data_IF_477615586008
#
_entry.id   IF_477615586008
#
_cell.length_a   1.000
_cell.length_b   1.000
_cell.length_c   1.000
_cell.angle_alpha   90.00
_cell.angle_beta   90.00
_cell.angle_gamma   90.00
#
_symmetry.space_group_name_H-M   'P 1'
#
loop_
_entity.id
_entity.type
_entity.pdbx_description
1 polymer ?
#
# COMPACT_ATOMS: atom_id res chain seq x y z
N UNK A 1 -17.90 -9.76 -8.68
CA UNK A 1 -16.29 -9.45 -7.63
C UNK A 1 -16.07 -10.18 -8.50
N UNK A 2 -14.24 -9.77 -8.53
CA UNK A 2 -13.41 -10.20 -9.26
C UNK A 2 -13.02 -11.63 -8.50
N UNK A 3 -12.41 -12.73 -9.53
CA UNK A 3 -11.68 -13.38 -8.36
C UNK A 3 -10.36 -13.56 -7.90
N UNK A 4 -9.92 -13.85 -6.33
CA UNK A 4 -8.76 -13.30 -6.15
C UNK A 4 -7.61 -13.89 -6.47
N UNK A 5 -7.83 -14.94 -7.41
CA UNK A 5 -6.22 -14.75 -8.58
C UNK A 5 -6.74 -13.95 -9.55
N UNK A 6 -7.33 -13.09 -9.87
CA UNK A 6 -7.65 -11.61 -10.82
C UNK A 6 -6.56 -10.96 -9.77
N UNK A 7 -6.99 -10.88 -8.46
CA UNK A 7 -6.11 -9.42 -7.58
C UNK A 7 -4.48 -10.14 -7.66
N UNK A 8 -4.57 -10.91 -7.43
CA UNK A 8 -2.92 -11.51 -7.20
C UNK A 8 -2.13 -11.06 -8.64
N UNK A 9 -3.23 -11.37 -9.67
CA UNK A 9 -2.28 -11.13 -11.12
C UNK A 9 -1.95 -9.43 -11.08
N UNK A 10 -3.36 -8.85 -10.34
CA UNK A 10 -3.01 -7.19 -10.79
C UNK A 10 -1.82 -6.57 -9.68
N UNK A 11 -1.31 -7.37 -8.23
CA UNK A 11 -0.36 -6.77 -7.41
C UNK A 11 0.68 -7.11 -8.28
N UNK A 12 1.01 -7.94 -9.01
CA UNK A 12 2.31 -7.96 -9.83
C UNK A 12 2.79 -6.69 -10.37
N UNK A 13 1.96 -5.74 -10.85
CA UNK A 13 1.74 -4.28 -11.25
C UNK A 13 1.97 -3.42 -9.95
N UNK A 14 1.76 -3.89 -8.98
CA UNK A 14 1.90 -2.63 -7.60
C UNK A 14 3.06 -2.92 -7.03
N UNK A 15 4.01 -4.18 -7.19
CA UNK A 15 5.59 -3.94 -7.13
C UNK A 15 5.80 -6.07 -6.07
N UNK A 16 7.04 -6.47 -6.28
CA UNK A 16 7.15 -7.88 -6.13
C UNK A 16 6.47 -7.86 -4.20
N UNK A 17 7.03 -6.54 -3.39
CA UNK A 17 6.74 -7.01 -2.06
C UNK A 17 5.38 -6.72 -1.82
N UNK A 18 3.83 -6.14 -2.45
CA UNK A 18 2.95 -6.03 -2.97
C UNK A 18 1.82 -7.24 -3.42
N UNK A 19 2.68 -7.64 -4.12
CA UNK A 19 2.45 -9.26 -5.17
C UNK A 19 2.40 -10.26 -3.80
N UNK A 20 3.96 -9.88 -2.99
CA UNK A 20 4.49 -11.58 -2.03
C UNK A 20 3.31 -11.75 -0.95
N UNK A 21 2.89 -10.35 -0.34
CA UNK A 21 1.60 -9.82 0.80
C UNK A 21 0.35 -9.92 0.12
N UNK A 22 0.03 -9.58 -1.11
CA UNK A 22 -1.33 -10.56 -1.45
C UNK A 22 -1.57 -12.03 -1.61
N UNK A 23 -0.40 -12.53 -2.40
CA UNK A 23 -0.58 -14.02 -2.25
C UNK A 23 -0.72 -14.65 -0.88
N UNK A 24 0.49 -13.95 0.05
CA UNK A 24 0.26 -14.40 1.34
C UNK A 24 -1.21 -14.10 2.07
N UNK A 25 -2.04 -13.33 1.66
CA UNK A 25 -2.90 -12.59 2.39
C UNK A 25 -4.17 -13.60 1.60
N UNK A 26 -3.86 -14.64 0.29
CA UNK A 26 -4.86 -15.44 -0.43
C UNK A 26 -5.94 -15.92 0.27
N UNK A 27 -5.63 -16.87 0.99
CA UNK A 27 -6.71 -17.47 2.10
C UNK A 27 -8.04 -16.41 2.65
N UNK A 28 -7.24 -15.44 3.34
CA UNK A 28 -8.20 -14.38 4.03
C UNK A 28 -8.95 -13.38 3.19
N UNK A 29 -8.46 -13.31 2.11
CA UNK A 29 -8.93 -12.46 0.93
C UNK A 29 -9.98 -13.49 0.37
N UNK A 30 -9.71 -14.58 0.48
CA UNK A 30 -11.14 -15.74 -0.25
C UNK A 30 -12.19 -15.83 0.70
N UNK A 31 -11.56 -15.75 2.20
CA UNK A 31 -12.70 -15.85 2.92
C UNK A 31 -13.44 -14.43 3.39
N UNK A 32 -13.13 -13.43 2.99
CA UNK A 32 -13.33 -12.01 2.70
C UNK A 32 -14.37 -11.94 1.81
N UNK A 33 -14.18 -12.63 0.27
CA UNK A 33 -14.82 -12.35 -0.36
C UNK A 33 -16.16 -12.84 -0.61
N UNK A 34 -16.24 -14.08 0.40
CA UNK A 34 -17.19 -15.04 0.60
C UNK A 34 -18.33 -14.59 2.11
N UNK A 35 -17.76 -14.21 2.99
CA UNK A 35 -18.03 -13.62 3.74
C UNK A 35 -18.42 -12.00 4.28
N UNK A 36 -17.43 -11.34 3.52
CA UNK A 36 -17.67 -10.15 3.65
C UNK A 36 -17.24 -9.21 2.44
N UNK A 37 -18.15 -9.24 1.46
CA UNK A 37 -17.88 -8.87 0.34
C UNK A 37 -17.52 -7.31 0.25
N UNK A 38 -17.61 -6.56 0.64
CA UNK A 38 -17.80 -5.12 0.80
C UNK A 38 -16.14 -4.46 1.30
N UNK A 39 -15.60 -5.31 2.33
CA UNK A 39 -13.97 -5.17 2.85
C UNK A 39 -13.55 -5.80 1.67
N UNK A 40 -13.49 -6.90 0.76
CA UNK A 40 -12.60 -7.47 -0.30
C UNK A 40 -12.32 -6.64 -1.01
N UNK A 41 -14.05 -5.91 -1.30
CA UNK A 41 -13.93 -4.71 -2.67
C UNK A 41 -12.69 -3.47 -2.01
N UNK A 42 -13.18 -2.95 -1.00
CA UNK A 42 -11.97 -2.26 -0.17
C UNK A 42 -10.70 -2.42 -0.55
N UNK A 43 -10.12 -3.46 0.13
CA UNK A 43 -8.77 -3.47 -0.11
C UNK A 43 -8.63 -4.44 -1.90
N UNK A 44 -9.47 -4.79 -2.58
CA UNK A 44 -8.90 -4.58 -4.00
C UNK A 44 -9.06 -3.47 -5.01
N UNK A 45 -9.46 -2.59 -4.17
CA UNK A 45 -9.67 -1.12 -4.86
C UNK A 45 -8.38 -0.30 -4.24
N UNK A 46 -7.53 -0.76 -3.02
CA UNK A 46 -6.44 -0.52 -2.93
C UNK A 46 -5.20 -0.64 -3.43
N UNK A 47 -5.08 -1.95 -3.67
CA UNK A 47 -4.30 -2.79 -4.59
C UNK A 47 -4.53 -2.70 -5.81
N UNK A 48 -5.51 -2.30 -6.83
CA UNK A 48 -6.23 -1.76 -7.70
C UNK A 48 -5.27 -0.27 -8.39
N UNK A 49 -5.60 0.57 -7.23
CA UNK A 49 -5.23 1.85 -7.04
C UNK A 49 -3.61 2.09 -7.01
N UNK A 50 -3.00 1.07 -6.29
CA UNK A 50 -1.16 1.05 -5.99
C UNK A 50 -0.73 0.16 -7.62
N UNK A 51 -1.12 -0.39 -8.46
CA UNK A 51 -0.94 -0.97 -9.46
C UNK A 51 -0.82 -0.14 -10.19
N UNK A 52 -2.34 0.52 -10.57
CA UNK A 52 -2.80 1.48 -11.88
C UNK A 52 -2.12 2.47 -11.48
N UNK A 53 -1.62 3.51 -9.98
CA UNK A 53 -0.25 4.51 -10.00
C UNK A 53 1.10 3.96 -10.32
N UNK A 54 1.80 2.83 -10.47
CA UNK A 54 2.85 2.36 -10.51
C UNK A 54 3.22 2.13 -12.11
N UNK A 55 1.72 2.06 -12.63
CA UNK A 55 1.52 2.03 -14.52
C UNK A 55 1.65 3.12 -14.88
N UNK A 56 1.10 3.78 -14.57
CA UNK A 56 0.69 4.75 -15.21
C UNK A 56 1.82 6.47 -14.83
N UNK A 57 2.85 6.16 -14.03
CA UNK A 57 3.48 7.17 -13.24
C UNK A 57 4.79 7.09 -13.33
N UNK A 58 5.16 8.08 -13.77
CA UNK A 58 7.01 8.04 -13.97
C UNK A 58 7.80 8.89 -13.36
N UNK A 59 8.89 8.52 -13.16
CA UNK A 59 9.65 9.54 -11.99
C UNK A 59 9.43 10.22 -10.88
N UNK A 60 9.41 11.54 -10.29
CA UNK A 60 9.27 12.02 -8.90
C UNK A 60 7.67 11.56 -8.73
N UNK A 61 7.32 12.35 -9.75
CA UNK A 61 5.73 12.84 -9.75
C UNK A 61 4.56 11.24 -9.35
N UNK A 62 5.33 10.79 -10.01
CA UNK A 62 5.17 8.89 -10.09
C UNK A 62 4.83 8.15 -8.58
N UNK A 63 6.12 8.95 -8.30
CA UNK A 63 6.31 8.30 -6.81
C UNK A 63 5.74 9.17 -5.47
N UNK A 64 5.60 10.31 -5.80
CA UNK A 64 4.60 11.24 -4.96
C UNK A 64 3.14 10.70 -4.98
N UNK A 65 2.24 10.07 -6.81
CA UNK A 65 1.18 9.52 -6.36
C UNK A 65 1.04 8.25 -5.75
N UNK A 66 1.92 7.53 -5.51
CA UNK A 66 1.98 6.07 -5.08
C UNK A 66 2.01 6.37 -3.35
N UNK A 67 2.75 7.62 -2.80
CA UNK A 67 2.70 7.75 -1.19
C UNK A 67 1.22 8.37 -1.34
N UNK A 68 0.78 8.96 -1.92
CA UNK A 68 -0.96 9.32 -2.01
C UNK A 68 -1.39 8.13 -1.63
N UNK A 69 -1.76 7.14 -2.30
CA UNK A 69 -2.49 5.68 -2.20
C UNK A 69 -2.06 5.47 -0.81
N UNK A 70 -0.72 5.32 -0.26
CA UNK A 70 -0.29 4.81 1.06
C UNK A 70 -0.96 5.44 2.05
N UNK A 71 -1.40 6.99 2.13
CA UNK A 71 -1.23 7.93 2.69
C UNK A 71 -2.82 7.49 3.40
N UNK A 72 -4.00 7.30 2.34
CA UNK A 72 -5.40 6.87 2.66
C UNK A 72 -5.30 5.93 3.24
N UNK A 73 -4.56 4.64 3.51
CA UNK A 73 -4.66 3.56 4.35
C UNK A 73 -4.13 3.56 5.16
N UNK A 74 -3.08 4.29 5.82
CA UNK A 74 -2.45 5.44 6.85
C UNK A 74 -3.41 6.02 7.63
N UNK A 75 -3.92 7.13 6.89
CA UNK A 75 -5.29 7.64 7.47
C UNK A 75 -6.13 7.06 8.57
N UNK A 76 -6.87 5.64 7.84
CA UNK A 76 -7.56 5.20 8.05
C UNK A 76 -7.20 4.10 9.16
N UNK A 77 -6.21 3.70 9.30
CA UNK A 77 -5.47 2.77 10.97
C UNK A 77 -4.90 3.94 11.40
N UNK A 78 -4.76 5.06 11.12
CA UNK A 78 -4.58 6.38 12.50
C UNK A 78 -5.99 6.17 13.23
N UNK A 79 -6.94 6.39 12.38
CA UNK A 79 -8.30 6.93 12.84
C UNK A 79 -9.03 5.49 13.65
N UNK A 80 -8.87 4.16 13.34
CA UNK A 80 -9.15 3.06 13.47
C UNK A 80 -8.33 2.53 14.85
N UNK A 81 -7.38 2.88 14.87
CA UNK A 81 -6.47 2.38 15.84
C UNK A 81 -7.17 2.28 17.28
N UNK A 82 -7.46 1.14 17.97
CA UNK A 82 -7.87 1.24 19.42
C UNK A 82 -6.92 0.97 20.76
N UNK A 83 -5.51 0.79 20.00
CA UNK A 83 -4.52 0.10 21.28
C UNK A 83 -3.07 1.28 20.50
N UNK A 84 -2.41 1.56 21.51
CA UNK A 84 -0.99 3.06 21.25
C UNK A 84 -0.19 2.16 20.42
N UNK A 85 -0.18 0.66 20.77
CA UNK A 85 0.30 0.23 19.72
C UNK A 85 0.67 0.06 17.90
N UNK A 86 -0.64 -0.21 17.47
CA UNK A 86 -0.96 0.18 15.87
C UNK A 86 -1.21 1.79 15.61
N UNK A 87 -1.67 2.96 16.81
CA UNK A 87 -1.69 4.36 16.63
C UNK A 87 0.09 4.25 16.51
N UNK A 88 1.28 4.24 17.30
CA UNK A 88 2.17 4.24 16.81
C UNK A 88 2.75 3.94 15.65
N UNK A 89 2.79 2.45 15.31
CA UNK A 89 2.92 1.79 13.79
C UNK A 89 2.37 2.97 12.75
N UNK A 90 1.18 3.27 13.01
CA UNK A 90 0.64 4.06 11.85
C UNK A 90 0.96 5.28 11.51
N UNK A 91 1.51 6.24 13.11
CA UNK A 91 2.42 7.34 12.95
C UNK A 91 3.40 6.75 12.41
N UNK A 92 4.01 5.84 12.76
CA UNK A 92 5.61 5.51 11.93
C UNK A 92 5.92 5.68 10.79
N UNK A 93 4.43 4.77 9.62
CA UNK A 93 4.54 4.95 8.70
C UNK A 93 4.66 6.27 7.70
N UNK A 94 3.13 6.97 8.48
CA UNK A 94 3.20 8.66 7.77
C UNK A 94 4.51 9.08 7.94
N UNK A 95 5.07 9.26 9.32
CA UNK A 95 6.54 9.82 8.89
C UNK A 95 7.68 9.29 7.74
N UNK A 96 7.85 7.99 7.55
CA UNK A 96 8.04 7.41 6.90
C UNK A 96 7.98 7.64 5.28
N UNK A 97 6.27 8.07 4.86
CA UNK A 97 6.53 8.39 4.01
C UNK A 97 6.16 9.83 3.55
N UNK A 98 6.28 11.04 4.60
CA UNK A 98 6.57 12.30 5.02
C UNK A 98 7.90 12.56 4.36
N UNK A 99 8.86 11.55 4.89
CA UNK A 99 10.20 11.88 4.45
C UNK A 99 10.80 11.42 3.18
N UNK A 100 10.09 10.23 2.43
CA UNK A 100 10.67 10.24 1.27
C UNK A 100 9.99 11.07 0.17
N UNK A 101 8.62 11.45 0.50
CA UNK A 101 8.07 12.10 0.02
C UNK A 101 8.59 13.91 -0.18
N UNK A 102 9.36 14.10 0.89
CA UNK A 102 10.25 15.34 1.26
C UNK A 102 11.46 15.01 0.13
N UNK A 103 12.18 14.03 0.19
CA UNK A 103 13.31 14.00 -0.52
C UNK A 103 13.31 13.48 -1.70
N UNK A 104 11.78 13.69 -2.78
CA UNK A 104 12.12 13.16 -4.05
C UNK A 104 12.23 14.68 -4.90
N UNK A 105 12.15 15.96 -4.37
CA UNK A 105 12.74 16.85 -5.65
C UNK A 105 13.91 16.86 -5.57
N UNK A 106 14.97 16.48 -4.48
CA UNK A 106 16.41 16.25 -4.58
C UNK A 106 16.86 15.18 -6.00
N UNK A 107 16.08 14.59 -5.99
CA UNK A 107 16.45 13.37 -7.43
C UNK A 107 16.16 14.81 -9.13
N UNK A 108 15.85 15.90 -8.63
CA UNK A 108 15.97 16.65 -9.79
C UNK A 108 17.25 17.62 -10.09
N UNK A 109 17.95 17.62 -8.69
CA UNK A 109 19.66 18.26 -8.23
C UNK A 109 20.44 17.03 -8.47
N UNK A 110 20.08 16.04 -8.88
CA UNK A 110 21.00 15.06 -9.15
C UNK A 110 21.54 14.96 -10.63
N UNK A 111 22.70 14.53 -10.98
CA UNK A 111 22.74 14.17 -12.36
C UNK A 111 22.20 12.82 -12.80
N UNK A 112 21.97 12.87 -14.11
CA UNK A 112 20.38 12.29 -14.88
C UNK A 112 21.08 10.25 -14.38
N UNK A 113 22.47 9.74 -14.02
CA UNK A 113 22.63 8.56 -13.47
C UNK A 113 22.11 8.92 -12.50
N UNK A 114 22.77 9.37 -11.10
CA UNK A 114 22.55 9.26 -10.10
C UNK A 114 20.93 9.29 -9.78
N UNK A 115 20.38 10.12 -9.90
CA UNK A 115 18.42 10.07 -9.82
C UNK A 115 18.00 9.22 -10.65
N UNK A 116 18.49 8.25 -11.13
CA UNK A 116 17.69 7.12 -11.76
C UNK A 116 18.11 5.97 -10.84
N UNK A 117 19.03 5.93 -10.15
CA UNK A 117 19.48 4.89 -9.32
C UNK A 117 19.08 5.30 -7.99
N UNK A 118 18.86 6.37 -7.67
CA UNK A 118 18.25 6.67 -6.37
C UNK A 118 16.27 6.75 -6.28
N UNK A 119 15.99 7.11 -7.37
CA UNK A 119 14.77 7.17 -7.66
C UNK A 119 14.41 5.17 -7.93
N UNK A 120 15.55 4.37 -7.80
CA UNK A 120 14.96 2.57 -7.91
C UNK A 120 15.44 2.31 -6.61
N UNK A 121 16.02 2.92 -6.00
CA UNK A 121 15.78 2.86 -4.36
C UNK A 121 14.60 3.09 -3.58
N UNK A 122 14.20 4.44 -4.19
CA UNK A 122 12.87 5.09 -3.36
C UNK A 122 11.40 4.24 -4.09
N UNK A 123 11.90 3.82 -5.12
CA UNK A 123 10.42 2.47 -5.55
C UNK A 123 10.46 1.29 -4.96
N UNK A 124 11.92 1.06 -4.66
CA UNK A 124 11.74 -0.67 -3.78
C UNK A 124 11.43 -0.41 -2.49
N UNK A 125 12.04 0.74 -2.04
CA UNK A 125 10.97 1.23 -0.53
C UNK A 125 9.67 1.46 0.03
N UNK A 126 9.24 2.51 -0.92
CA UNK A 126 7.91 2.75 -1.42
C UNK A 126 7.01 1.19 -1.65
N UNK A 127 7.40 0.34 -2.40
CA UNK A 127 6.93 -1.11 -2.56
C UNK A 127 6.51 -1.68 -1.35
N UNK A 128 7.97 -2.09 -0.49
CA UNK A 128 8.48 -2.98 1.05
C UNK A 128 6.90 -2.08 1.70
N UNK A 129 7.24 -0.82 1.84
CA UNK A 129 6.05 0.14 2.72
C UNK A 129 4.55 -0.33 2.39
N UNK A 130 4.68 0.12 1.03
CA UNK A 130 3.21 -0.55 0.32
C UNK A 130 2.69 -1.63 0.81
N UNK A 131 3.63 -2.85 1.20
CA UNK A 131 3.14 -3.96 1.57
C UNK A 131 2.78 -4.40 3.13
N UNK A 132 3.48 -3.82 4.03
CA UNK A 132 3.21 -3.54 5.00
C UNK A 132 1.91 -2.74 5.65
N UNK A 133 1.88 -1.71 4.85
CA UNK A 133 0.47 -0.71 5.59
C UNK A 133 -0.84 -1.77 4.18
N UNK A 134 -0.96 -2.35 3.55
CA UNK A 134 -1.62 -3.15 2.65
C UNK A 134 -1.90 -4.32 4.06
N UNK A 135 -0.90 -5.15 4.45
CA UNK A 135 -1.15 -5.82 5.59
C UNK A 135 -1.93 -5.92 6.65
N UNK A 136 -1.27 -4.71 7.34
CA UNK A 136 -2.31 -4.44 8.31
C UNK A 136 -3.65 -3.51 8.06
N UNK A 137 -3.74 -2.83 6.86
CA UNK A 137 -4.70 -2.30 6.56
C UNK A 137 -6.23 -3.37 6.32
N UNK A 138 -5.44 -4.94 5.96
CA UNK A 138 -6.39 -5.80 5.62
C UNK A 138 -7.03 -6.76 7.04
N UNK A 139 -6.04 -6.42 8.00
CA UNK A 139 -5.90 -6.89 9.30
C UNK A 139 -6.73 -5.74 10.49
N UNK A 140 -6.35 -5.06 10.11
CA UNK A 140 -7.46 -3.97 10.61
C UNK A 140 -9.27 -4.31 10.06
N UNK A 141 -9.76 -3.74 8.88
CA UNK A 141 -10.73 -4.38 8.38
C UNK A 141 -11.21 -5.06 8.47
N UNK A 142 -11.08 -6.73 8.87
CA UNK A 142 -11.22 -7.56 9.42
C UNK A 142 -11.86 -7.77 10.77
N UNK A 143 -10.95 -6.81 11.60
CA UNK A 143 -10.89 -6.44 13.11
C UNK A 143 -12.41 -5.85 13.11
N UNK A 144 -12.04 -4.69 12.70
CA UNK A 144 -13.36 -3.97 12.84
C UNK A 144 -15.32 -4.26 12.19
N UNK A 145 -15.30 -4.90 11.22
CA UNK A 145 -16.28 -5.84 10.80
C UNK A 145 -16.31 -7.52 11.42
N UNK A 146 -15.24 -7.55 12.03
CA UNK A 146 -15.69 -8.38 13.14
C UNK A 146 -16.35 -8.63 14.40
N UNK A 147 -16.08 -6.69 14.85
CA UNK A 147 -16.81 -6.15 16.17
C UNK A 147 -18.05 -5.93 15.82
N UNK A 148 -18.98 -5.47 14.43
CA UNK A 148 -19.76 -5.03 14.31
C UNK A 148 -21.62 -6.26 14.03
N UNK A 149 -21.54 -6.13 15.34
CA UNK A 149 -23.05 -7.53 15.59
C UNK A 149 -24.21 -7.70 14.25
#
# INVERSE_FOLDING_TARGET
>A
MGKVGTLIKVAVAAGPAVWEAVRRLGPTLTRLREENPEIYTLVSDQVTRLARTRRESHGPEGLRRRIGVMRDQVAYLLASADDDGERHRAQDWRRQLDKIEASLPLLTAMSRQAAAREARHVDERIDELSAVILSAYVDEQREDHQLEP
#
